data_IF_515992414889
#
_entry.id   IF_515992414889
#
_cell.length_a   1.000
_cell.length_b   1.000
_cell.length_c   1.000
_cell.angle_alpha   90.00
_cell.angle_beta   90.00
_cell.angle_gamma   90.00
#
_symmetry.space_group_name_H-M   'P 1'
#
loop_
_entity.id
_entity.type
_entity.pdbx_description
1 polymer ?
#
# COMPACT_ATOMS: atom_id res chain seq x y z
N UNK A 1 17.29 22.40 0.75
CA UNK A 1 17.16 21.56 1.87
C UNK A 1 16.67 20.32 1.58
N UNK A 2 16.92 18.94 2.35
CA UNK A 2 16.59 17.71 1.97
C UNK A 2 15.37 17.74 2.96
N UNK A 3 14.31 17.71 2.17
CA UNK A 3 12.49 17.69 2.29
C UNK A 3 12.09 16.15 2.56
N UNK A 4 13.46 15.16 3.11
CA UNK A 4 12.96 14.42 3.77
C UNK A 4 13.11 14.36 5.18
N UNK A 5 12.19 13.36 5.83
CA UNK A 5 12.66 13.40 7.21
C UNK A 5 13.95 12.40 7.10
N UNK A 6 14.86 12.92 8.55
CA UNK A 6 15.77 12.21 8.83
C UNK A 6 14.88 10.84 9.00
N UNK A 7 15.96 9.91 8.59
CA UNK A 7 15.47 8.44 8.68
C UNK A 7 14.93 8.39 10.68
N UNK A 8 15.87 8.30 11.18
CA UNK A 8 15.70 8.59 12.81
C UNK A 8 14.48 9.26 13.39
N UNK A 9 14.16 10.42 12.78
CA UNK A 9 12.82 11.13 12.93
C UNK A 9 11.36 10.30 12.12
N UNK A 10 11.40 9.43 11.74
CA UNK A 10 10.67 8.66 11.15
C UNK A 10 10.43 7.53 12.24
N UNK A 11 9.17 6.91 12.43
CA UNK A 11 8.48 5.63 13.43
C UNK A 11 7.41 4.53 12.40
N UNK A 12 8.14 3.83 11.60
CA UNK A 12 7.38 2.75 11.32
C UNK A 12 6.50 1.48 11.89
N UNK A 13 5.06 2.22 12.09
CA UNK A 13 4.10 1.66 13.20
C UNK A 13 3.66 0.18 12.39
N UNK A 14 4.73 -0.64 12.93
CA UNK A 14 4.32 -2.26 12.79
C UNK A 14 2.82 -2.41 13.78
N UNK A 15 2.04 -2.61 12.71
CA UNK A 15 0.47 -3.48 13.37
C UNK A 15 0.30 -5.03 12.79
N UNK A 16 0.13 -5.38 14.10
CA UNK A 16 -0.49 -6.71 14.11
C UNK A 16 -1.54 -7.35 14.90
N UNK A 17 -2.03 -8.06 14.83
CA UNK A 17 -3.23 -8.35 15.36
C UNK A 17 -3.11 -8.11 16.77
N UNK A 18 -2.81 -8.24 17.19
CA UNK A 18 -2.61 -7.60 19.28
C UNK A 18 -2.57 -6.26 19.50
N UNK A 19 -2.25 -5.03 18.31
CA UNK A 19 -2.09 -3.56 18.34
C UNK A 19 -3.63 -3.12 17.63
N UNK A 20 -4.39 -3.93 16.56
CA UNK A 20 -5.18 -3.75 15.31
C UNK A 20 -6.01 -2.29 16.05
N UNK A 21 -6.74 -2.46 16.57
CA UNK A 21 -7.62 -1.08 17.07
C UNK A 21 -6.80 -0.21 17.57
N UNK A 22 -5.96 -0.34 18.56
CA UNK A 22 -5.08 1.21 19.13
C UNK A 22 -4.74 2.00 18.01
N UNK A 23 -3.96 1.22 16.82
CA UNK A 23 -3.48 1.84 15.56
C UNK A 23 -4.85 2.62 14.33
N UNK A 24 -5.44 1.56 14.53
CA UNK A 24 -6.66 2.51 14.21
C UNK A 24 -7.44 3.70 14.52
N UNK A 25 -7.68 3.39 16.24
CA UNK A 25 -8.10 4.63 16.85
C UNK A 25 -6.88 6.06 16.78
N UNK A 26 -5.97 5.83 16.90
CA UNK A 26 -4.91 6.82 16.00
C UNK A 26 -5.00 7.39 14.91
N UNK A 27 -5.28 6.26 14.28
CA UNK A 27 -5.52 6.76 12.27
C UNK A 27 -7.14 7.77 12.21
N UNK A 28 -7.88 7.59 13.17
CA UNK A 28 -9.39 7.91 13.26
C UNK A 28 -8.76 9.27 13.04
N UNK A 29 -7.50 9.67 14.55
CA UNK A 29 -7.62 10.68 16.00
C UNK A 29 -7.17 11.82 14.11
N UNK A 30 -6.38 11.35 13.39
CA UNK A 30 -5.25 11.99 12.47
C UNK A 30 -6.29 12.44 10.93
N UNK A 31 -7.10 11.57 10.54
CA UNK A 31 -7.75 11.28 9.59
C UNK A 31 -8.01 13.04 8.44
N UNK A 32 -8.56 13.08 9.78
CA UNK A 32 -9.52 14.63 8.99
C UNK A 32 -8.22 15.77 9.11
N UNK A 33 -7.07 16.02 9.37
CA UNK A 33 -5.77 16.77 9.85
C UNK A 33 -4.77 16.80 8.48
N UNK A 34 -4.96 15.07 8.26
CA UNK A 34 -3.94 14.73 7.22
C UNK A 34 -4.26 13.78 6.00
N UNK A 35 -5.25 14.17 5.22
CA UNK A 35 -6.00 13.60 4.37
C UNK A 35 -5.58 12.84 3.40
N UNK A 36 -4.31 13.09 2.98
CA UNK A 36 -3.43 12.93 1.66
C UNK A 36 -2.90 11.33 1.97
N UNK A 37 -3.45 10.16 1.73
CA UNK A 37 -3.24 9.50 2.16
C UNK A 37 -2.13 8.54 0.70
N UNK A 38 -0.80 7.83 1.22
CA UNK A 38 -0.17 7.20 -0.10
C UNK A 38 -0.18 5.93 0.74
N UNK A 39 -0.23 4.82 -0.09
CA UNK A 39 -0.50 3.26 0.68
C UNK A 39 0.78 2.48 -0.12
N UNK A 40 0.58 1.15 0.14
CA UNK A 40 1.34 0.19 -0.79
C UNK A 40 1.21 -1.23 -0.29
N UNK A 41 1.49 -2.46 -0.78
CA UNK A 41 0.79 -3.52 0.06
C UNK A 41 2.23 -4.66 -1.07
N UNK A 42 2.65 -5.85 -0.64
CA UNK A 42 3.83 -6.56 -0.60
C UNK A 42 2.34 -7.78 -0.79
N UNK A 43 2.71 -8.31 -2.09
CA UNK A 43 1.94 -9.57 -2.42
C UNK A 43 2.92 -11.05 -3.00
N UNK A 44 2.62 -12.24 -3.31
CA UNK A 44 3.27 -13.19 -3.27
C UNK A 44 3.63 -13.22 -4.80
N UNK A 45 3.83 -12.09 -5.86
CA UNK A 45 4.16 -12.02 -7.17
C UNK A 45 3.28 -11.99 -8.44
N UNK A 46 3.51 -12.86 -9.61
CA UNK A 46 2.57 -12.86 -10.40
C UNK A 46 2.62 -14.64 -10.92
N UNK A 47 1.82 -15.03 -10.86
CA UNK A 47 1.78 -16.77 -11.33
C UNK A 47 1.02 -17.15 -12.33
N UNK A 48 -0.47 -16.58 -12.48
CA UNK A 48 -1.15 -16.67 -13.75
C UNK A 48 -0.58 -15.31 -14.48
N UNK A 49 -0.91 -16.00 -15.98
CA UNK A 49 -0.84 -15.23 -17.32
C UNK A 49 -1.92 -15.90 -17.95
N UNK A 50 -3.25 -14.88 -18.49
CA UNK A 50 -4.16 -15.85 -19.02
C UNK A 50 -4.09 -16.09 -20.62
N UNK A 51 -4.58 -17.42 -21.06
CA UNK A 51 -4.38 -17.22 -22.48
C UNK A 51 -5.37 -17.15 -22.93
N UNK A 52 -5.27 -16.41 -23.85
CA UNK A 52 -6.62 -15.92 -24.91
C UNK A 52 -6.41 -15.12 -25.70
N UNK A 53 -7.38 -14.28 -26.74
CA UNK A 53 -7.61 -13.43 -27.74
C UNK A 53 -8.11 -11.84 -26.84
N UNK A 54 -7.27 -11.12 -26.29
CA UNK A 54 -7.77 -9.70 -25.88
C UNK A 54 -8.45 -8.39 -26.59
N UNK A 55 -8.86 -7.97 -26.78
CA UNK A 55 -8.91 -6.73 -27.65
C UNK A 55 -8.42 -5.69 -27.46
N UNK A 56 -7.36 -5.56 -26.33
CA UNK A 56 -6.28 -4.48 -26.26
C UNK A 56 -5.43 -5.25 -24.93
N UNK A 57 -4.42 -4.68 -25.04
CA UNK A 57 -2.87 -4.57 -23.92
C UNK A 57 -3.98 -4.52 -23.00
N UNK A 58 -4.87 -3.29 -22.29
CA UNK A 58 -5.56 -2.99 -21.08
C UNK A 58 -6.55 -4.45 -20.90
N UNK A 59 -6.94 -5.25 -21.71
CA UNK A 59 -8.17 -5.84 -20.95
C UNK A 59 -7.29 -7.07 -20.65
N UNK A 60 -6.07 -7.36 -21.98
CA UNK A 60 -4.96 -8.22 -20.99
C UNK A 60 -4.43 -8.00 -19.71
N UNK A 61 -3.71 -6.94 -19.03
CA UNK A 61 -3.39 -6.36 -18.66
C UNK A 61 -4.61 -6.53 -17.02
N UNK A 62 -5.89 -6.22 -16.93
CA UNK A 62 -6.98 -6.47 -16.58
C UNK A 62 -6.98 -7.82 -15.85
N UNK A 63 -7.17 -8.82 -16.64
CA UNK A 63 -7.46 -9.91 -16.73
C UNK A 63 -6.32 -10.63 -16.12
N UNK A 64 -5.01 -10.12 -16.24
CA UNK A 64 -4.07 -11.04 -15.44
C UNK A 64 -4.19 -10.67 -14.24
N UNK A 65 -4.13 -9.14 -13.62
CA UNK A 65 -4.13 -8.60 -12.45
C UNK A 65 -5.40 -9.03 -11.43
N UNK A 66 -6.56 -8.92 -12.23
CA UNK A 66 -7.78 -9.76 -11.53
C UNK A 66 -7.64 -11.37 -11.18
N UNK A 67 -6.92 -11.88 -12.52
CA UNK A 67 -6.72 -13.79 -12.13
C UNK A 67 -5.73 -13.68 -10.66
N UNK A 68 -4.60 -13.12 -10.61
CA UNK A 68 -3.94 -13.18 -9.71
C UNK A 68 -4.28 -12.69 -8.15
N UNK A 69 -5.49 -11.21 -8.33
CA UNK A 69 -5.24 -11.24 -7.37
C UNK A 69 -6.71 -11.93 -6.44
N UNK A 70 -7.30 -12.42 -6.88
CA UNK A 70 -8.32 -13.25 -6.74
C UNK A 70 -7.63 -14.67 -6.27
N UNK A 71 -6.55 -15.11 -6.49
CA UNK A 71 -5.63 -15.90 -6.33
C UNK A 71 -4.79 -16.16 -4.97
N UNK A 72 -4.52 -14.96 -4.95
CA UNK A 72 -3.10 -14.76 -4.20
C UNK A 72 -3.35 -14.23 -2.74
N UNK A 73 -2.80 -14.07 -1.80
CA UNK A 73 -2.94 -13.64 -0.82
C UNK A 73 -1.93 -12.49 -0.13
N UNK A 74 -2.87 -11.63 0.49
CA UNK A 74 -2.23 -10.08 0.83
C UNK A 74 -1.22 -10.37 1.77
N UNK A 75 0.14 -9.95 1.81
CA UNK A 75 0.83 -10.07 3.00
C UNK A 75 1.34 -8.54 4.00
N UNK A 76 1.75 -7.71 3.22
CA UNK A 76 1.41 -6.44 3.56
C UNK A 76 0.51 -5.50 3.24
N UNK A 77 0.03 -4.26 4.16
CA UNK A 77 -0.60 -2.99 3.66
C UNK A 77 0.15 -1.96 4.09
N UNK A 78 0.59 -0.76 3.74
CA UNK A 78 1.43 0.24 4.59
C UNK A 78 0.75 1.36 3.83
N UNK A 79 0.53 2.36 5.07
CA UNK A 79 -0.41 3.70 4.65
C UNK A 79 0.61 4.51 5.38
N UNK A 80 0.81 6.04 4.52
CA UNK A 80 1.50 7.21 5.08
C UNK A 80 -0.21 8.54 4.91
N UNK A 81 0.29 9.38 5.77
CA UNK A 81 -1.17 10.05 6.18
C UNK A 81 -0.41 11.78 6.04
N UNK A 82 -0.84 12.57 5.31
CA UNK A 82 0.06 13.55 4.72
C UNK A 82 -0.90 14.89 4.76
N UNK A 83 -0.63 16.08 5.28
CA UNK A 83 -1.47 17.54 5.00
C UNK A 83 -1.03 17.75 3.44
N UNK A 84 -1.82 19.01 3.26
CA UNK A 84 -1.89 19.73 2.06
C UNK A 84 -0.30 20.01 1.53
N UNK A 85 0.69 20.35 2.72
CA UNK A 85 2.05 21.02 2.46
C UNK A 85 2.91 19.70 2.55
N UNK A 86 2.49 18.50 2.61
CA UNK A 86 3.20 17.13 3.16
C UNK A 86 3.98 17.17 4.44
N UNK A 87 3.23 17.90 5.05
CA UNK A 87 3.62 16.71 6.73
C UNK A 87 3.06 15.92 6.92
N UNK A 88 4.00 15.24 7.91
CA UNK A 88 3.38 13.97 8.71
C UNK A 88 2.93 13.87 9.58
N UNK A 89 1.67 13.00 10.62
CA UNK A 89 1.19 13.12 11.97
C UNK A 89 2.80 12.37 12.53
N UNK A 90 2.59 13.13 13.95
CA UNK A 90 3.50 12.58 14.96
C UNK A 90 2.87 11.85 15.74
N UNK A 91 0.94 11.51 15.89
CA UNK A 91 0.51 10.65 17.10
C UNK A 91 0.83 10.73 18.43
N UNK A 92 1.05 12.36 18.86
CA UNK A 92 1.82 12.19 20.08
C UNK A 92 2.95 11.68 20.48
N UNK A 93 3.85 11.94 19.26
CA UNK A 93 5.22 11.33 19.76
C UNK A 93 6.06 12.59 19.24
N UNK A 94 7.39 12.16 19.66
CA UNK A 94 8.40 12.90 18.42
C UNK A 94 8.96 12.69 17.07
N UNK A 95 8.35 11.64 16.79
CA UNK A 95 8.64 10.96 15.31
C UNK A 95 7.32 11.14 14.38
N UNK A 96 7.62 11.29 13.44
CA UNK A 96 6.57 10.97 12.60
C UNK A 96 6.08 9.71 12.05
N UNK A 97 4.98 9.48 12.02
CA UNK A 97 4.60 8.18 12.24
C UNK A 97 4.15 7.95 10.46
N UNK A 98 4.09 6.15 10.28
CA UNK A 98 3.69 5.74 9.38
C UNK A 98 3.25 4.34 9.22
N UNK A 99 1.81 3.76 9.31
CA UNK A 99 1.65 2.44 9.08
C UNK A 99 2.39 0.95 7.95
N UNK A 100 2.46 -0.25 8.91
CA UNK A 100 2.73 -0.94 8.01
C UNK A 100 1.46 -2.26 8.83
N UNK A 101 0.78 -2.61 8.10
CA UNK A 101 -0.12 -3.55 8.00
C UNK A 101 0.69 -4.82 7.88
N UNK A 102 0.27 -6.20 8.63
CA UNK A 102 1.06 -7.32 8.22
C UNK A 102 -0.06 -8.29 8.53
N UNK A 103 -0.51 -8.90 7.55
CA UNK A 103 -1.71 -9.91 7.26
C UNK A 103 -0.81 -11.61 7.56
N UNK A 104 -2.09 -12.37 8.02
CA UNK A 104 -1.40 -13.50 8.64
C UNK A 104 -1.75 -14.78 7.27
N UNK A 105 -2.58 -14.57 6.05
CA UNK A 105 -3.29 -15.26 5.40
C UNK A 105 -2.74 -16.11 4.32
N UNK A 106 -1.38 -15.47 4.29
CA UNK A 106 -0.21 -15.80 3.19
C UNK A 106 0.16 -16.77 3.71
N UNK A 107 0.60 -18.23 3.63
CA UNK A 107 1.35 -19.35 3.83
C UNK A 107 2.07 -19.97 3.10
N UNK A 108 3.39 -19.99 3.26
CA UNK A 108 4.78 -19.79 2.46
C UNK A 108 4.66 -22.13 2.23
N UNK A 109 4.27 -22.75 2.87
CA UNK A 109 4.05 -24.12 3.18
C UNK A 109 2.97 -24.63 2.23
N UNK A 110 1.71 -23.81 2.11
CA UNK A 110 0.26 -23.81 1.74
C UNK A 110 0.00 -23.12 0.39
N UNK A 111 0.57 -22.10 0.31
CA UNK A 111 -0.24 -20.89 -0.58
C UNK A 111 0.67 -20.70 -2.16
N UNK A 112 -0.19 -20.93 -2.95
CA UNK A 112 0.84 -20.16 -4.15
C UNK A 112 1.67 -19.06 -4.43
N UNK A 113 2.93 -19.20 -5.05
CA UNK A 113 3.54 -17.85 -4.62
C UNK A 113 4.62 -17.66 -6.24
N UNK A 114 5.12 -16.67 -6.73
CA UNK A 114 6.16 -16.60 -7.32
C UNK A 114 7.70 -16.80 -6.46
N UNK A 115 8.51 -18.01 -6.44
CA UNK A 115 9.89 -18.13 -5.61
C UNK A 115 10.41 -16.95 -5.86
N UNK A 116 10.66 -16.33 -6.71
CA UNK A 116 11.78 -14.59 -6.66
C UNK A 116 11.22 -13.66 -5.74
N UNK A 117 9.71 -13.60 -5.81
CA UNK A 117 8.93 -12.69 -5.04
C UNK A 117 9.09 -13.32 -3.60
N UNK A 118 8.87 -14.52 -3.19
CA UNK A 118 9.09 -14.99 -1.68
C UNK A 118 10.70 -14.60 -1.76
N UNK A 119 11.76 -14.91 -2.45
CA UNK A 119 13.36 -14.76 -1.79
C UNK A 119 13.32 -13.11 -1.71
N UNK A 120 12.93 -12.28 -2.59
CA UNK A 120 13.20 -10.81 -2.69
C UNK A 120 12.21 -10.09 -1.17
N UNK A 121 11.01 -10.87 -0.87
CA UNK A 121 10.40 -10.72 0.36
C UNK A 121 11.88 -11.20 1.77
N UNK A 122 11.78 -12.51 1.44
CA UNK A 122 12.55 -12.36 2.40
C UNK A 122 13.62 -11.63 2.86
N UNK A 123 14.97 -11.31 1.78
CA UNK A 123 15.68 -10.31 1.55
C UNK A 123 15.04 -9.18 2.16
N UNK A 124 14.09 -8.89 1.98
CA UNK A 124 13.66 -7.31 2.68
C UNK A 124 13.53 -7.29 4.29
N UNK A 125 13.53 -8.35 4.40
CA UNK A 125 13.05 -8.91 5.64
C UNK A 125 11.43 -8.98 6.13
N UNK A 126 10.81 -9.87 5.60
CA UNK A 126 9.40 -10.33 5.90
C UNK A 126 9.59 -11.84 6.69
N UNK A 127 9.53 -11.55 7.69
CA UNK A 127 9.01 -12.65 8.49
C UNK A 127 7.94 -13.47 8.25
N UNK A 128 7.80 -14.22 7.22
CA UNK A 128 6.97 -15.07 7.13
C UNK A 128 6.05 -15.80 8.39
N UNK A 129 7.25 -16.79 9.31
CA UNK A 129 6.45 -17.39 10.20
C UNK A 129 5.83 -16.29 11.67
N UNK A 130 6.27 -15.13 11.47
CA UNK A 130 5.74 -13.75 12.69
C UNK A 130 4.08 -13.43 11.73
N UNK A 131 3.96 -13.45 10.65
CA UNK A 131 2.80 -12.73 9.89
C UNK A 131 1.99 -14.12 9.91
N UNK A 132 2.02 -15.84 9.53
CA UNK A 132 1.28 -16.89 10.14
C UNK A 132 0.73 -16.88 12.28
N UNK A 133 2.12 -16.10 12.67
CA UNK A 133 1.98 -16.03 14.11
C UNK A 133 0.89 -15.33 14.77
N UNK A 134 1.14 -14.22 14.29
CA UNK A 134 0.59 -13.06 14.84
C UNK A 134 -0.24 -11.68 13.47
N UNK A 135 0.01 -12.07 12.61
CA UNK A 135 -0.99 -11.33 11.63
C UNK A 135 -2.29 -11.23 11.77
N UNK A 136 -2.78 -9.45 11.31
CA UNK A 136 -4.43 -9.50 11.06
C UNK A 136 -4.89 -10.92 10.81
N UNK A 137 -5.90 -11.27 10.93
CA UNK A 137 -6.69 -11.55 10.19
C UNK A 137 -7.72 -10.99 9.48
N UNK A 138 -7.84 -10.68 7.81
CA UNK A 138 -8.32 -9.58 7.17
C UNK A 138 -9.79 -10.00 7.12
N UNK A 139 -10.49 -11.03 7.59
CA UNK A 139 -11.98 -11.37 7.77
C UNK A 139 -12.21 -11.16 9.67
N UNK A 140 -11.45 -10.48 10.16
CA UNK A 140 -11.83 -10.17 11.52
C UNK A 140 -12.02 -8.63 11.84
N UNK A 141 -11.58 -8.42 10.37
CA UNK A 141 -11.83 -6.90 9.94
C UNK A 141 -13.33 -6.58 9.52
N UNK A 142 -14.30 -6.39 10.76
CA UNK A 142 -15.75 -6.74 10.23
C UNK A 142 -16.63 -6.34 9.19
N UNK A 143 -16.37 -7.42 7.68
CA UNK A 143 -16.62 -7.17 6.55
C UNK A 143 -15.97 -7.47 5.56
N UNK A 144 -14.53 -7.93 5.74
CA UNK A 144 -13.41 -8.21 5.05
C UNK A 144 -12.83 -6.99 4.67
N UNK A 145 -11.91 -7.10 3.84
CA UNK A 145 -10.81 -6.22 3.14
C UNK A 145 -11.34 -5.67 2.25
N UNK A 146 -12.76 -5.65 1.45
CA UNK A 146 -13.68 -5.09 0.69
C UNK A 146 -14.07 -3.57 1.67
N UNK A 147 -14.30 -4.25 3.04
CA UNK A 147 -14.80 -3.04 3.67
C UNK A 147 -13.86 -1.84 4.43
N UNK A 148 -12.80 -2.43 4.52
CA UNK A 148 -11.35 -2.16 4.82
C UNK A 148 -11.21 -0.76 3.65
N UNK A 149 -11.16 -1.11 2.20
CA UNK A 149 -11.01 -0.35 1.24
C UNK A 149 -12.11 0.60 0.84
N UNK A 150 -13.72 0.34 1.56
CA UNK A 150 -15.03 1.26 1.37
C UNK A 150 -14.59 2.12 2.25
N UNK A 151 -13.82 1.81 3.63
CA UNK A 151 -13.86 2.83 4.62
C UNK A 151 -12.52 3.57 4.78
N UNK A 152 -11.66 3.42 3.85
CA UNK A 152 -10.53 4.79 4.03
C UNK A 152 -10.38 5.40 2.61
N UNK A 153 -10.95 5.25 1.41
CA UNK A 153 -11.22 6.23 0.24
C UNK A 153 -10.01 6.67 -0.66
N UNK A 154 -8.53 6.40 -0.30
CA UNK A 154 -7.23 6.58 -1.17
C UNK A 154 -6.02 5.59 -1.46
N UNK A 155 -5.56 5.96 -2.11
CA UNK A 155 -4.38 5.46 -3.48
C UNK A 155 -2.82 5.47 -3.09
N UNK A 156 -1.99 5.10 -3.82
CA UNK A 156 -0.64 4.06 -3.62
C UNK A 156 0.85 4.79 -3.62
N UNK A 157 1.80 3.83 -3.13
CA UNK A 157 3.20 3.64 -3.12
C UNK A 157 4.47 4.67 -2.36
N UNK A 158 5.96 3.77 -2.20
CA UNK A 158 7.00 4.11 -1.44
C UNK A 158 8.61 3.68 -1.62
N UNK A 159 9.03 3.36 -0.76
CA UNK A 159 10.11 2.42 -0.84
C UNK A 159 9.90 1.17 -0.80
N UNK A 160 10.38 0.47 -2.45
CA UNK A 160 11.15 -1.29 -2.22
C UNK A 160 10.79 -2.02 -1.52
N UNK A 161 9.18 -2.77 -1.67
CA UNK A 161 9.63 -4.40 -0.86
C UNK A 161 9.10 -4.52 0.35
N UNK A 162 9.08 -3.15 1.28
CA UNK A 162 8.02 -2.96 1.74
C UNK A 162 6.97 -2.10 2.46
N UNK A 163 5.84 -2.37 2.08
CA UNK A 163 4.91 -1.87 1.99
C UNK A 163 4.57 -0.37 3.11
N UNK A 164 4.92 -0.52 4.38
CA UNK A 164 5.19 0.76 5.07
C UNK A 164 5.57 1.98 4.62
N UNK A 165 7.20 1.87 4.61
CA UNK A 165 7.51 2.86 3.18
C UNK A 165 7.62 3.02 2.35
N UNK A 166 7.11 1.90 1.70
CA UNK A 166 6.01 1.91 0.52
C UNK A 166 4.79 2.73 0.84
N UNK A 167 4.78 3.41 1.48
CA UNK A 167 3.58 4.87 1.04
C UNK A 167 4.27 5.90 1.58
N UNK A 168 5.20 5.84 2.06
CA UNK A 168 6.65 7.06 2.45
C UNK A 168 7.33 7.95 0.94
N UNK A 169 7.74 6.93 0.22
CA UNK A 169 8.50 7.48 -0.94
C UNK A 169 7.48 7.95 -2.40
N UNK A 170 6.47 7.56 -2.43
CA UNK A 170 5.36 8.16 -3.49
C UNK A 170 4.86 9.22 -2.80
N UNK A 171 4.49 9.76 -1.50
CA UNK A 171 4.04 10.67 -1.00
C UNK A 171 5.02 11.93 -1.26
N UNK A 172 6.03 11.73 -1.13
CA UNK A 172 7.22 12.66 -1.26
C UNK A 172 7.76 12.72 -2.52
N UNK A 173 7.19 11.58 -3.65
CA UNK A 173 7.57 11.79 -4.97
C UNK A 173 6.73 12.64 -5.65
N UNK A 174 5.58 12.30 -5.21
CA UNK A 174 4.42 13.05 -5.90
C UNK A 174 4.66 14.34 -5.63
N UNK A 175 4.50 14.58 -4.24
CA UNK A 175 5.16 15.60 -4.13
C UNK A 175 6.25 16.98 -4.56
N UNK A 176 6.84 15.90 -4.89
CA UNK A 176 8.30 16.29 -6.01
C UNK A 176 7.83 16.78 -7.37
N UNK A 177 6.90 15.72 -7.61
CA UNK A 177 6.60 15.80 -9.19
C UNK A 177 5.42 17.29 -9.50
N UNK A 178 4.28 16.99 -8.67
CA UNK A 178 3.38 18.21 -8.77
C UNK A 178 4.51 19.49 -8.51
N UNK A 179 5.50 19.85 -7.83
CA UNK A 179 5.82 20.82 -7.47
C UNK A 179 6.86 21.29 -8.46
N UNK A 180 7.92 20.79 -9.19
CA UNK A 180 8.95 20.91 -9.90
C UNK A 180 8.00 20.59 -11.67
N UNK A 181 6.82 19.99 -11.84
CA UNK A 181 6.33 19.74 -13.21
C UNK A 181 5.33 19.80 -13.67
N UNK A 182 4.50 20.07 -12.48
CA UNK A 182 2.78 20.20 -12.76
C UNK A 182 2.35 21.65 -13.08
N UNK A 183 1.59 22.79 -13.71
CA UNK A 183 1.41 23.41 -13.58
C UNK A 183 -0.07 23.57 -14.05
N UNK A 184 -1.43 23.61 -13.07
CA UNK A 184 -2.75 23.81 -13.48
C UNK A 184 -3.32 22.43 -12.56
N UNK A 185 -4.31 22.04 -12.96
CA UNK A 185 -5.03 21.30 -11.97
C UNK A 185 -4.39 19.82 -12.59
N UNK A 186 -5.05 18.94 -11.40
CA UNK A 186 -4.57 17.92 -11.30
C UNK A 186 -5.85 16.51 -11.67
N UNK A 187 -7.04 17.32 -11.99
CA UNK A 187 -8.15 16.20 -12.24
C UNK A 187 -8.26 15.50 -13.53
N UNK A 188 -7.13 16.03 -14.62
CA UNK A 188 -6.87 15.27 -15.80
C UNK A 188 -6.21 13.47 -15.63
N UNK A 189 -5.91 13.67 -14.21
CA UNK A 189 -5.18 12.27 -13.82
C UNK A 189 -5.72 11.47 -13.19
N UNK A 190 -6.60 11.97 -12.32
CA UNK A 190 -7.48 11.70 -11.10
C UNK A 190 -8.39 10.22 -11.59
N UNK A 191 -8.27 8.91 -11.29
CA UNK A 191 -8.73 8.10 -11.53
C UNK A 191 -7.75 7.29 -12.14
N UNK A 192 -6.97 7.68 -13.00
CA UNK A 192 -6.26 7.24 -14.19
C UNK A 192 -5.20 5.99 -13.55
N UNK A 193 -5.54 4.76 -13.44
CA UNK A 193 -4.46 3.66 -13.35
C UNK A 193 -3.77 3.30 -14.63
N UNK A 194 -2.53 3.42 -14.28
CA UNK A 194 -1.31 2.87 -15.47
C UNK A 194 -1.54 1.35 -15.65
N UNK A 195 -1.49 1.56 -17.01
CA UNK A 195 -1.85 0.30 -17.66
C UNK A 195 -2.95 -1.00 -17.93
N UNK A 196 -4.22 0.09 -17.38
CA UNK A 196 -5.26 0.18 -17.07
C UNK A 196 -6.00 0.87 -18.00
N UNK A 197 -6.08 1.93 -17.79
CA UNK A 197 -6.83 3.42 -18.35
C UNK A 197 -6.97 2.91 -19.97
N UNK A 198 -7.92 3.57 -20.66
CA UNK A 198 -8.30 4.04 -21.96
C UNK A 198 -7.74 5.54 -21.81
N UNK A 199 -7.41 5.96 -22.72
CA UNK A 199 -6.92 7.05 -23.46
C UNK A 199 -8.31 8.06 -23.55
N UNK A 200 -9.00 8.62 -22.80
CA UNK A 200 -9.60 9.55 -22.94
C UNK A 200 -9.20 10.83 -22.85
N UNK A 201 -8.44 11.08 -23.80
CA UNK A 201 -8.08 12.24 -24.04
C UNK A 201 -9.63 13.76 -24.01
N UNK A 202 -9.78 14.49 -23.55
CA UNK A 202 -10.79 15.41 -23.98
C UNK A 202 -9.64 16.99 -24.04
#
# INVERSE_FOLDING_TARGET
MSLLPKSDSIQIREVWNDNLEEEFALIREIVDDYPYIAMDTEFPGIVLRPVGNFKSSYDYHYQTLKDNVDMLKLIQLGLTFSDEKGNLPTCGTDKYCIWQFNFCEFNVDEDVFANDSIELLRQSGIDFKKHNEKGIDAMSLHGGLNKLAELLEVERVGICHQAGSDSLLTSCTFRKLKENFFSGTLEKYSGVLYGLGVENAH
#
